data_IF_455421442288
#
_entry.id   IF_455421442288
#
_cell.length_a   1.000
_cell.length_b   1.000
_cell.length_c   1.000
_cell.angle_alpha   90.00
_cell.angle_beta   90.00
_cell.angle_gamma   90.00
#
_symmetry.space_group_name_H-M   'P 1'
#
loop_
_entity.id
_entity.type
_entity.pdbx_description
1 polymer ?
#
# COMPACT_ATOMS: atom_id res chain seq x y z
N UNK A 1 -20.18 -1.34 2.33
CA UNK A 1 -19.95 0.01 2.05
C UNK A 1 -20.88 0.62 1.28
N UNK A 2 -21.09 2.30 1.94
CA UNK A 2 -22.43 3.07 0.82
C UNK A 2 -21.10 4.17 -0.10
N UNK A 3 -21.44 3.98 -1.37
CA UNK A 3 -20.35 4.75 -1.93
C UNK A 3 -21.39 5.57 -2.54
N UNK A 4 -21.48 7.23 -2.32
CA UNK A 4 -22.19 8.09 -3.23
C UNK A 4 -21.62 9.27 -4.48
N UNK A 5 -20.75 8.14 -4.98
CA UNK A 5 -20.19 8.82 -6.52
C UNK A 5 -20.29 7.68 -7.76
N UNK A 6 -21.24 7.78 -7.96
CA UNK A 6 -21.82 6.88 -9.36
C UNK A 6 -20.53 6.31 -10.20
N UNK A 7 -19.90 7.73 -10.79
CA UNK A 7 -18.88 6.93 -11.80
C UNK A 7 -17.61 6.03 -10.72
N UNK A 8 -17.43 6.42 -9.17
CA UNK A 8 -16.62 5.39 -9.02
C UNK A 8 -16.87 3.82 -8.78
N UNK A 9 -17.81 3.74 -8.79
CA UNK A 9 -18.82 2.71 -8.33
C UNK A 9 -18.41 1.69 -10.01
N UNK A 10 -18.84 2.81 -10.74
CA UNK A 10 -19.00 1.90 -12.05
C UNK A 10 -17.74 0.99 -12.56
N UNK A 11 -16.51 2.11 -12.22
CA UNK A 11 -15.25 2.39 -12.62
C UNK A 11 -14.76 0.41 -11.79
N UNK A 12 -15.25 0.56 -10.31
CA UNK A 12 -14.70 -0.60 -9.31
C UNK A 12 -15.53 -1.51 -9.80
N UNK A 13 -16.62 -2.16 -10.43
CA UNK A 13 -17.05 -2.95 -10.99
C UNK A 13 -16.60 -3.59 -12.27
N UNK A 14 -16.38 -2.50 -13.44
CA UNK A 14 -15.44 -2.63 -14.44
C UNK A 14 -14.44 -3.37 -13.99
N UNK A 15 -13.85 -3.12 -13.12
CA UNK A 15 -12.17 -3.17 -12.59
C UNK A 15 -12.81 -4.82 -11.66
N UNK A 16 -13.64 -4.94 -11.14
CA UNK A 16 -13.96 -6.38 -11.00
C UNK A 16 -14.20 -7.38 -12.06
N UNK A 17 -14.77 -7.14 -12.90
CA UNK A 17 -14.95 -8.26 -13.89
C UNK A 17 -13.88 -8.35 -15.02
N UNK A 18 -12.47 -7.70 -14.38
CA UNK A 18 -11.29 -7.83 -15.02
C UNK A 18 -10.32 -8.90 -13.94
N UNK A 19 -11.05 -8.63 -12.65
CA UNK A 19 -9.97 -9.53 -11.48
C UNK A 19 -10.75 -11.25 -11.55
N UNK A 20 -12.21 -11.29 -11.82
CA UNK A 20 -12.66 -12.00 -11.78
C UNK A 20 -12.26 -13.52 -12.91
N UNK A 21 -11.91 -12.71 -14.06
CA UNK A 21 -11.26 -13.03 -15.32
C UNK A 21 -9.61 -13.82 -15.13
N UNK A 22 -8.95 -13.52 -13.37
CA UNK A 22 -7.75 -14.24 -13.05
C UNK A 22 -8.33 -15.61 -12.84
N UNK A 23 -7.42 -16.65 -13.37
CA UNK A 23 -7.97 -18.08 -12.21
C UNK A 23 -7.63 -18.03 -10.73
N UNK A 24 -8.79 -18.76 -10.24
CA UNK A 24 -8.84 -18.78 -9.33
C UNK A 24 -8.42 -17.16 -8.08
N UNK A 25 -9.04 -16.25 -8.67
CA UNK A 25 -9.18 -14.60 -8.03
C UNK A 25 -9.75 -15.16 -6.38
N UNK A 26 -9.79 -15.70 -6.24
CA UNK A 26 -10.94 -15.79 -4.86
C UNK A 26 -10.17 -16.47 -3.95
N UNK A 27 -8.61 -17.36 -4.31
CA UNK A 27 -8.20 -17.06 -3.39
C UNK A 27 -6.54 -15.77 -3.10
N UNK A 28 -7.11 -14.88 -3.49
CA UNK A 28 -5.92 -13.76 -3.52
C UNK A 28 -6.59 -12.37 -3.27
N UNK A 29 -7.88 -12.56 -3.86
CA UNK A 29 -8.89 -11.75 -4.02
C UNK A 29 -10.27 -11.23 -3.25
N UNK A 30 -10.70 -10.48 -3.15
CA UNK A 30 -11.97 -9.74 -2.48
C UNK A 30 -12.88 -8.61 -3.33
N UNK A 31 -12.76 -8.42 -4.34
CA UNK A 31 -13.78 -7.23 -5.09
C UNK A 31 -14.92 -7.60 -4.36
N UNK A 32 -15.58 -6.25 -4.64
CA UNK A 32 -17.11 -6.28 -4.99
C UNK A 32 -17.40 -6.94 -5.88
N UNK A 33 -18.47 -8.04 -5.31
CA UNK A 33 -18.99 -9.08 -5.98
C UNK A 33 -20.35 -8.72 -6.78
N UNK A 34 -20.97 -7.96 -6.42
CA UNK A 34 -22.72 -7.50 -6.51
C UNK A 34 -22.75 -6.03 -6.07
N UNK A 35 -23.27 -5.34 -7.00
CA UNK A 35 -24.05 -4.25 -6.30
C UNK A 35 -25.44 -3.83 -6.86
N UNK A 36 -26.56 -3.74 -5.28
CA UNK A 36 -27.71 -2.84 -5.78
C UNK A 36 -28.22 -1.62 -5.30
N UNK A 37 -29.70 -1.44 -5.86
CA UNK A 37 -30.23 -0.43 -5.09
C UNK A 37 -30.59 -0.12 -3.87
N UNK A 38 -30.30 -0.15 -2.74
CA UNK A 38 -30.88 0.18 -1.41
C UNK A 38 -32.09 1.38 -0.94
N UNK A 39 -33.11 0.96 -0.79
CA UNK A 39 -33.87 2.04 -0.02
C UNK A 39 -33.60 1.84 1.51
N UNK A 40 -32.90 2.94 1.56
CA UNK A 40 -32.68 3.04 2.97
C UNK A 40 -33.92 3.31 4.45
N UNK A 41 -35.39 3.48 3.66
CA UNK A 41 -36.04 3.48 4.64
C UNK A 41 -36.18 1.77 5.37
N UNK A 42 -35.90 1.06 4.22
CA UNK A 42 -36.20 -0.76 4.79
C UNK A 42 -35.33 -1.30 5.54
N UNK A 43 -34.61 -0.23 6.26
CA UNK A 43 -33.76 -1.09 6.98
C UNK A 43 -34.08 -1.28 8.72
N UNK A 44 -34.02 -2.27 9.46
CA UNK A 44 -34.19 -1.75 10.69
C UNK A 44 -33.41 -0.89 11.67
N UNK A 45 -34.25 -0.56 12.56
CA UNK A 45 -33.69 0.70 13.39
C UNK A 45 -32.02 0.26 13.57
N UNK A 46 -32.07 -1.10 14.12
CA UNK A 46 -30.49 -2.08 14.51
C UNK A 46 -29.86 -1.15 13.63
N UNK A 47 -29.76 -1.97 12.38
CA UNK A 47 -29.22 -1.87 11.09
C UNK A 47 -28.48 -0.38 11.22
N UNK A 48 -29.55 0.65 11.25
CA UNK A 48 -29.48 2.51 11.17
C UNK A 48 -28.37 2.69 12.11
N UNK A 49 -28.66 2.00 13.30
CA UNK A 49 -28.13 2.74 14.77
C UNK A 49 -26.80 2.00 14.63
N UNK A 50 -26.28 1.18 13.41
CA UNK A 50 -24.99 0.05 13.54
C UNK A 50 -24.10 1.23 12.66
N UNK A 51 -24.51 1.95 11.35
CA UNK A 51 -23.84 2.24 10.48
C UNK A 51 -23.57 4.13 10.77
N UNK A 52 -23.03 4.30 10.61
CA UNK A 52 -22.51 5.87 10.68
C UNK A 52 -22.97 7.12 9.81
N UNK A 53 -22.88 6.39 8.12
CA UNK A 53 -23.35 6.96 7.61
C UNK A 53 -24.34 7.10 7.53
N UNK A 54 -25.24 6.44 8.36
CA UNK A 54 -27.13 6.37 8.22
C UNK A 54 -27.53 7.44 9.13
N UNK A 55 -26.35 7.89 10.54
CA UNK A 55 -26.62 8.14 11.29
C UNK A 55 -26.46 10.23 10.79
N UNK A 56 -25.72 9.91 9.97
CA UNK A 56 -25.31 11.55 9.58
C UNK A 56 -26.43 12.00 8.51
N UNK A 57 -27.21 11.03 7.71
CA UNK A 57 -28.19 11.65 6.67
C UNK A 57 -30.02 11.38 7.49
N UNK A 58 -30.59 12.17 7.84
CA UNK A 58 -31.82 12.41 8.69
C UNK A 58 -32.61 11.92 7.58
N UNK A 59 -32.50 12.17 6.20
CA UNK A 59 -33.51 12.18 5.54
C UNK A 59 -33.50 10.76 4.71
N UNK A 60 -34.95 10.60 4.78
CA UNK A 60 -35.77 9.43 4.85
C UNK A 60 -36.00 8.72 3.64
N UNK A 61 -35.88 9.13 2.44
CA UNK A 61 -36.10 8.66 1.31
C UNK A 61 -35.21 8.77 0.35
N UNK A 62 -34.13 8.04 0.41
CA UNK A 62 -32.83 8.41 -0.40
C UNK A 62 -32.28 6.58 -0.88
N UNK A 63 -32.58 6.31 -2.07
CA UNK A 63 -31.95 5.19 -2.66
C UNK A 63 -30.17 5.46 -2.43
N UNK A 64 -29.25 4.56 -1.69
CA UNK A 64 -28.44 4.13 -1.45
C UNK A 64 -27.21 3.31 -2.65
N UNK A 65 -26.21 2.71 -3.15
CA UNK A 65 -25.65 1.58 -3.69
C UNK A 65 -25.22 0.72 -2.38
N UNK A 66 -25.70 -0.34 -2.49
CA UNK A 66 -24.90 -1.49 -1.75
C UNK A 66 -23.79 -2.08 -2.62
N UNK A 67 -22.63 -2.04 -1.82
CA UNK A 67 -21.96 -3.32 -2.64
C UNK A 67 -21.57 -4.67 -1.57
N UNK A 68 -22.33 -5.65 -2.03
CA UNK A 68 -21.55 -7.05 -1.71
C UNK A 68 -20.43 -7.63 -1.92
N UNK A 69 -19.27 -8.22 -0.73
CA UNK A 69 -18.34 -8.10 -0.92
C UNK A 69 -18.38 -9.65 0.12
N UNK A 70 -17.79 -10.29 -0.67
CA UNK A 70 -17.50 -12.11 0.32
C UNK A 70 -16.61 -11.56 1.23
N UNK A 71 -17.22 -11.90 2.41
CA UNK A 71 -16.75 -12.22 3.81
C UNK A 71 -14.96 -13.05 3.88
N UNK A 72 -14.26 -12.56 4.44
CA UNK A 72 -13.19 -13.17 4.65
C UNK A 72 -13.00 -13.27 6.02
N UNK A 73 -13.05 -14.62 6.81
CA UNK A 73 -12.41 -14.98 7.91
C UNK A 73 -10.68 -14.05 7.74
N UNK A 74 -10.68 -13.94 9.27
CA UNK A 74 -9.26 -13.20 9.42
C UNK A 74 -9.07 -11.94 9.88
N UNK A 75 -8.05 -11.49 10.01
CA UNK A 75 -7.14 -9.97 10.21
C UNK A 75 -7.07 -9.58 9.69
N UNK A 76 -6.87 -8.19 9.70
CA UNK A 76 -6.08 -6.66 8.74
C UNK A 76 -4.56 -7.45 9.32
N UNK A 77 -3.77 -7.30 8.34
CA UNK A 77 -2.36 -7.57 8.74
C UNK A 77 -1.53 -6.73 9.93
N UNK A 78 -2.37 -5.58 10.42
CA UNK A 78 -1.81 -5.23 12.10
C UNK A 78 -2.08 -6.07 12.61
N UNK A 79 -3.25 -6.27 12.81
CA UNK A 79 -4.19 -6.75 14.05
C UNK A 79 -3.88 -8.74 14.07
N UNK A 80 -3.53 -9.44 12.71
CA UNK A 80 -2.86 -10.41 12.73
C UNK A 80 -1.60 -10.40 13.81
N UNK A 81 -0.63 -9.19 13.01
CA UNK A 81 0.42 -9.50 14.16
C UNK A 81 0.81 -9.07 15.26
N UNK A 82 -0.25 -8.05 15.70
CA UNK A 82 -0.92 -8.31 17.02
C UNK A 82 -1.14 -9.82 17.77
N UNK A 83 -2.03 -10.35 17.39
CA UNK A 83 -1.98 -11.21 17.60
C UNK A 83 -1.39 -12.65 17.85
N UNK A 84 -0.29 -12.88 16.65
CA UNK A 84 0.88 -14.01 16.49
C UNK A 84 1.46 -13.35 17.17
N UNK A 85 2.33 -12.25 17.48
CA UNK A 85 3.15 -11.62 18.91
C UNK A 85 3.53 -12.99 19.78
N UNK A 86 2.54 -13.72 20.23
CA UNK A 86 2.40 -14.48 21.76
C UNK A 86 3.10 -15.85 20.76
N UNK A 87 2.89 -15.93 19.36
CA UNK A 87 2.68 -17.16 18.92
C UNK A 87 4.42 -17.68 18.12
N UNK A 88 4.91 -19.15 18.46
CA UNK A 88 6.16 -19.29 18.17
C UNK A 88 6.66 -18.76 16.49
N UNK A 89 5.81 -18.91 15.88
CA UNK A 89 5.27 -18.68 14.38
C UNK A 89 5.35 -17.55 13.88
N UNK A 90 5.10 -16.42 14.82
CA UNK A 90 4.94 -14.78 14.56
C UNK A 90 5.31 -14.56 13.07
N UNK A 91 6.96 -14.89 13.22
CA UNK A 91 7.78 -14.22 11.84
C UNK A 91 7.55 -15.20 10.81
N UNK A 92 7.38 -16.26 10.54
CA UNK A 92 6.84 -17.60 9.58
C UNK A 92 5.38 -16.32 8.79
N UNK A 93 4.62 -16.10 9.63
CA UNK A 93 3.21 -15.41 9.27
C UNK A 93 3.97 -14.47 8.06
N UNK A 94 4.45 -13.22 8.79
CA UNK A 94 5.33 -12.30 8.23
C UNK A 94 5.80 -12.46 6.98
N UNK A 95 6.74 -13.46 6.94
CA UNK A 95 7.21 -13.95 5.48
C UNK A 95 6.26 -14.30 4.79
N UNK A 96 5.53 -15.20 5.09
CA UNK A 96 4.82 -15.76 4.33
C UNK A 96 3.53 -15.07 3.83
N UNK A 97 2.80 -14.20 4.81
CA UNK A 97 2.00 -12.68 4.20
C UNK A 97 2.96 -12.11 3.17
N UNK A 98 4.08 -11.60 3.04
CA UNK A 98 4.89 -10.95 2.15
C UNK A 98 4.79 -12.06 0.44
N UNK A 99 5.24 -12.94 1.01
CA UNK A 99 5.45 -13.91 -0.31
C UNK A 99 3.98 -13.21 -1.19
N UNK A 100 3.26 -14.43 -0.66
CA UNK A 100 1.68 -14.30 -1.14
C UNK A 100 0.72 -12.97 -1.20
N UNK A 101 1.54 -11.62 -0.68
CA UNK A 101 1.00 -10.57 -1.29
C UNK A 101 1.88 -10.35 -3.28
N UNK A 102 3.18 -10.56 -2.82
CA UNK A 102 4.05 -10.48 -4.42
C UNK A 102 3.07 -11.29 -5.27
N UNK A 103 2.59 -12.53 -5.37
CA UNK A 103 1.89 -13.37 -5.92
C UNK A 103 0.54 -12.90 -6.44
N UNK A 104 0.11 -11.82 -5.73
CA UNK A 104 -1.25 -11.80 -6.02
C UNK A 104 -1.13 -10.48 -6.67
N UNK A 105 0.09 -9.22 -6.58
CA UNK A 105 0.42 -8.48 -7.25
C UNK A 105 0.93 -8.52 -8.49
N UNK A 106 1.62 -9.58 -8.66
CA UNK A 106 1.90 -10.58 -9.90
C UNK A 106 0.96 -10.50 -11.10
N UNK A 107 -0.67 -11.17 -10.09
CA UNK A 107 -1.84 -11.65 -11.15
C UNK A 107 -2.18 -10.19 -11.72
N UNK A 108 -2.21 -9.23 -10.38
CA UNK A 108 -2.88 -7.75 -10.75
C UNK A 108 -1.66 -7.13 -12.02
N UNK A 109 -0.55 -7.26 -12.11
CA UNK A 109 0.30 -6.74 -13.15
C UNK A 109 -0.06 -7.52 -14.08
N UNK A 110 -0.44 -8.61 -14.69
CA UNK A 110 -0.58 -9.57 -15.49
C UNK A 110 -1.96 -9.28 -16.01
N UNK A 111 -2.76 -8.58 -15.15
CA UNK A 111 -3.97 -8.25 -16.07
C UNK A 111 -3.89 -6.74 -16.02
N UNK A 112 -2.92 -6.06 -16.43
CA UNK A 112 -2.79 -4.72 -16.07
C UNK A 112 -3.45 -3.85 -15.70
N UNK A 113 -3.67 -4.04 -14.24
CA UNK A 113 -4.32 -3.38 -13.05
C UNK A 113 -3.48 -3.02 -12.14
N UNK A 114 -3.26 -1.74 -11.51
CA UNK A 114 -2.54 -1.23 -10.59
C UNK A 114 -4.21 -0.94 -9.39
N UNK A 115 -3.14 -1.93 -8.58
CA UNK A 115 -4.15 -1.52 -6.77
C UNK A 115 -4.01 -0.25 -6.18
N UNK A 116 -3.23 0.90 -6.23
CA UNK A 116 -2.51 1.86 -5.87
C UNK A 116 -3.16 2.22 -4.37
N UNK A 117 -4.09 1.50 -3.70
CA UNK A 117 -4.13 1.62 -2.35
C UNK A 117 -3.43 0.09 -1.34
N UNK A 118 -1.96 -0.31 -1.73
CA UNK A 118 -1.41 -1.27 -1.13
C UNK A 118 -1.38 -1.03 0.64
N UNK A 119 -1.71 -1.44 1.41
CA UNK A 119 -1.88 -0.90 2.64
C UNK A 119 -1.84 -2.09 3.86
N UNK A 120 -1.78 -2.51 4.65
CA UNK A 120 -2.27 -3.66 5.95
C UNK A 120 -3.64 -3.47 6.04
N UNK A 121 -4.14 -1.84 5.87
CA UNK A 121 -5.97 -2.31 6.27
C UNK A 121 -7.16 -2.58 4.87
N UNK A 122 -6.22 -3.14 3.81
CA UNK A 122 -6.78 -3.48 2.58
C UNK A 122 -6.28 -4.78 2.37
N UNK A 123 -5.65 -5.58 3.30
CA UNK A 123 -5.45 -7.10 3.37
C UNK A 123 -5.72 -7.52 4.69
N UNK A 124 -6.38 -9.01 4.24
CA UNK A 124 -7.22 -9.51 5.40
C UNK A 124 -5.89 -11.14 5.17
N UNK A 125 -5.36 -11.65 6.41
CA UNK A 125 -4.72 -12.98 6.97
C UNK A 125 -5.54 -13.90 7.59
N UNK A 126 -5.68 -15.08 6.88
CA UNK A 126 -6.51 -15.85 7.26
C UNK A 126 -5.91 -16.72 7.95
N UNK A 127 -5.64 -16.75 9.28
CA UNK A 127 -4.61 -18.06 9.67
C UNK A 127 -4.90 -19.12 9.75
N UNK A 128 -6.15 -19.96 9.47
CA UNK A 128 -6.48 -21.54 10.19
C UNK A 128 -6.21 -21.51 8.04
N UNK A 129 -6.46 -20.71 6.96
CA UNK A 129 -6.09 -20.89 5.51
C UNK A 129 -4.72 -20.50 5.20
N UNK A 130 -3.96 -20.15 6.15
CA UNK A 130 -2.54 -19.32 5.51
C UNK A 130 -2.63 -18.78 4.08
N UNK A 131 -3.33 -18.15 4.21
CA UNK A 131 -3.59 -17.01 3.08
C UNK A 131 -4.09 -15.88 3.27
N UNK A 132 -3.67 -15.03 2.57
CA UNK A 132 -3.48 -13.45 2.32
C UNK A 132 -4.54 -12.71 1.47
N UNK A 133 -5.45 -11.97 1.64
CA UNK A 133 -6.60 -11.68 0.60
C UNK A 133 -6.20 -10.14 0.65
N UNK A 134 -6.22 -9.57 -0.55
CA UNK A 134 -6.56 -7.74 -1.29
C UNK A 134 -7.71 -8.16 -1.58
N UNK A 135 -8.20 -6.67 -1.18
CA UNK A 135 -9.61 -6.18 -1.11
C UNK A 135 -9.40 -4.82 -1.08
N UNK A 136 -10.60 -4.35 -1.16
CA UNK A 136 -10.71 -2.51 -1.53
C UNK A 136 -10.23 -2.10 -3.10
N UNK A 137 -10.49 -2.05 -3.82
CA UNK A 137 -10.43 -1.73 -5.14
C UNK A 137 -10.44 -0.53 -5.48
N UNK A 138 -10.96 0.14 -4.71
CA UNK A 138 -11.59 1.67 -4.74
C UNK A 138 -10.92 2.54 -5.46
N UNK A 139 -9.70 2.71 -5.30
CA UNK A 139 -8.74 3.46 -6.18
C UNK A 139 -8.06 3.02 -7.14
N UNK A 140 -8.43 1.78 -7.11
CA UNK A 140 -7.65 0.31 -8.32
C UNK A 140 -8.08 1.23 -9.61
N UNK A 141 -7.43 0.75 -10.53
CA UNK A 141 -7.58 1.33 -12.01
C UNK A 141 -6.84 0.17 -13.08
N UNK A 142 -7.56 0.34 -14.38
CA UNK A 142 -6.64 -0.51 -15.31
C UNK A 142 -5.86 0.77 -16.43
N UNK A 143 -4.78 0.34 -16.39
CA UNK A 143 -3.79 1.42 -16.67
C UNK A 143 -4.08 1.48 -18.19
N UNK A 144 -4.75 0.70 -19.03
CA UNK A 144 -4.91 0.14 -20.58
C UNK A 144 -6.07 1.47 -20.76
N UNK A 145 -7.11 1.58 -19.69
CA UNK A 145 -8.03 2.41 -20.05
C UNK A 145 -8.31 3.54 -19.17
N UNK A 146 -7.16 4.07 -18.83
CA UNK A 146 -7.21 5.66 -17.76
C UNK A 146 -8.26 6.23 -18.31
N UNK A 147 -9.74 6.28 -17.95
CA UNK A 147 -10.74 7.17 -18.40
C UNK A 147 -10.42 8.33 -18.50
N UNK A 148 -9.96 9.12 -17.24
CA UNK A 148 -9.76 10.11 -16.98
C UNK A 148 -8.12 10.21 -15.68
N UNK A 149 -7.17 11.32 -15.86
CA UNK A 149 -6.08 11.14 -15.67
C UNK A 149 -6.12 12.20 -14.23
N UNK A 150 -7.21 12.87 -14.46
CA UNK A 150 -7.23 14.05 -12.85
C UNK A 150 -8.09 13.05 -12.15
N UNK A 151 -9.27 11.76 -12.15
CA UNK A 151 -9.97 11.48 -11.09
C UNK A 151 -9.44 10.49 -10.76
N UNK A 152 -8.11 9.74 -11.40
CA UNK A 152 -7.16 8.87 -11.40
C UNK A 152 -6.04 9.12 -10.63
N UNK A 153 -5.58 9.93 -10.99
CA UNK A 153 -4.40 10.69 -10.27
C UNK A 153 -4.31 12.15 -9.73
N UNK A 154 -5.56 12.76 -8.92
CA UNK A 154 -6.24 13.72 -7.84
C UNK A 154 -5.55 13.33 -6.83
N UNK A 155 -4.15 13.45 -6.67
CA UNK A 155 -3.91 13.42 -5.09
C UNK A 155 -3.01 15.24 -5.08
N UNK A 156 -4.30 15.43 -3.81
CA UNK A 156 -3.76 16.76 -3.57
C UNK A 156 -2.48 16.62 -2.89
N UNK A 157 -1.26 17.39 -3.02
CA UNK A 157 0.14 17.53 -2.38
C UNK A 157 -0.38 16.78 -0.81
N UNK A 158 -0.01 15.35 -0.67
CA UNK A 158 0.37 14.88 0.49
C UNK A 158 1.26 13.96 0.57
N UNK A 159 2.54 14.49 0.69
CA UNK A 159 4.03 14.24 1.27
C UNK A 159 4.12 13.16 2.14
N UNK A 160 3.04 13.56 3.49
CA UNK A 160 2.82 12.14 3.99
C UNK A 160 2.17 11.09 3.76
N UNK A 161 2.01 10.59 2.61
CA UNK A 161 1.21 9.38 2.33
C UNK A 161 2.73 8.58 0.97
N UNK A 162 3.45 8.26 2.10
CA UNK A 162 4.41 7.40 1.56
C UNK A 162 4.48 6.07 1.22
N UNK A 163 3.44 5.82 1.12
CA UNK A 163 2.86 4.20 0.43
C UNK A 163 2.91 4.53 -1.46
N UNK A 164 2.71 6.06 -1.96
CA UNK A 164 2.87 6.00 -3.18
C UNK A 164 4.57 6.84 -3.54
N UNK A 165 4.81 6.17 -4.46
CA UNK A 165 6.52 6.66 -4.45
C UNK A 165 6.34 7.80 -5.60
N UNK A 166 7.41 8.82 -5.52
CA UNK A 166 8.25 9.99 -6.16
C UNK A 166 7.16 10.55 -7.20
N UNK A 167 7.01 9.52 -8.13
CA UNK A 167 6.31 10.19 -9.30
C UNK A 167 5.28 9.94 -9.94
N UNK A 168 4.56 9.31 -8.53
CA UNK A 168 3.06 9.31 -8.80
C UNK A 168 2.76 11.29 -7.74
N UNK A 169 3.54 11.49 -6.51
CA UNK A 169 3.30 12.61 -6.65
C UNK A 169 3.39 13.49 -7.34
N UNK A 170 4.42 13.43 -7.87
CA UNK A 170 4.83 13.93 -9.52
C UNK A 170 3.54 14.20 -10.42
N UNK A 171 3.05 13.34 -10.77
CA UNK A 171 1.77 13.16 -11.97
C UNK A 171 0.85 14.02 -10.98
N UNK A 172 0.32 13.97 -10.18
CA UNK A 172 -0.35 14.46 -9.09
C UNK A 172 -0.35 16.10 -9.19
N UNK A 173 1.07 16.12 -8.85
CA UNK A 173 1.23 18.17 -8.69
C UNK A 173 0.95 18.20 -11.02
N UNK A 174 1.88 17.50 -11.55
CA UNK A 174 1.28 18.05 -13.03
C UNK A 174 0.06 18.07 -13.77
N UNK A 175 -0.69 17.14 -12.99
CA UNK A 175 -1.93 16.92 -13.32
C UNK A 175 -3.11 18.21 -13.23
N UNK A 176 -2.40 18.62 -11.71
CA UNK A 176 -3.62 19.63 -11.23
C UNK A 176 -2.86 20.56 -11.34
N UNK A 177 -1.66 21.23 -11.09
CA UNK A 177 -1.21 22.40 -11.42
C UNK A 177 -1.17 22.83 -12.93
N UNK A 178 -0.97 21.81 -13.95
CA UNK A 178 -1.60 21.90 -15.34
C UNK A 178 0.20 22.62 -16.03
N UNK A 179 1.22 22.55 -14.74
CA UNK A 179 2.74 22.80 -15.67
C UNK A 179 3.69 22.08 -14.72
N UNK A 180 5.00 22.05 -15.17
CA UNK A 180 6.31 21.56 -14.49
C UNK A 180 6.57 22.13 -13.09
N UNK A 181 7.20 21.35 -12.91
CA UNK A 181 7.82 21.98 -10.75
C UNK A 181 8.90 23.04 -11.89
N UNK A 182 9.08 23.75 -10.75
CA UNK A 182 10.20 24.97 -10.49
C UNK A 182 11.40 24.26 -9.82
N UNK A 183 12.24 24.72 -10.16
CA UNK A 183 13.62 23.93 -8.95
C UNK A 183 13.98 23.84 -7.80
N UNK A 184 13.45 25.35 -7.12
CA UNK A 184 12.94 25.21 -5.77
C UNK A 184 12.00 24.50 -5.42
N UNK A 185 10.82 24.01 -6.16
CA UNK A 185 9.58 23.54 -5.61
C UNK A 185 10.18 21.87 -5.44
N UNK A 186 10.55 21.48 -6.46
CA UNK A 186 11.78 20.05 -6.67
C UNK A 186 12.75 20.22 -5.43
N UNK A 187 13.22 20.82 -5.02
CA UNK A 187 14.04 20.52 -3.63
C UNK A 187 13.37 21.05 -2.32
N UNK A 188 11.80 21.60 -2.53
CA UNK A 188 11.20 21.55 -1.22
C UNK A 188 10.52 20.69 -1.29
N UNK A 189 10.01 19.83 -2.50
CA UNK A 189 9.48 18.32 -2.45
C UNK A 189 10.56 17.34 -1.80
N UNK A 190 11.64 17.51 -2.10
CA UNK A 190 12.52 16.36 -2.22
C UNK A 190 12.50 16.36 -0.16
N UNK A 191 12.93 17.35 0.32
CA UNK A 191 13.13 17.92 1.55
C UNK A 191 11.73 17.80 2.25
N UNK A 192 10.93 17.41 1.92
CA UNK A 192 9.41 17.28 2.25
C UNK A 192 9.00 16.17 2.65
N UNK A 193 9.16 15.01 1.74
CA UNK A 193 8.70 14.17 1.11
C UNK A 193 9.77 12.86 1.96
N UNK A 194 11.26 13.05 1.92
CA UNK A 194 12.33 12.48 2.24
C UNK A 194 12.20 12.86 4.23
N UNK A 195 11.91 13.94 4.86
CA UNK A 195 11.54 14.36 6.25
C UNK A 195 10.40 13.48 6.63
N UNK A 196 9.54 13.50 6.23
CA UNK A 196 8.14 12.81 6.14
C UNK A 196 7.79 11.21 5.99
N UNK A 197 8.51 10.65 5.06
CA UNK A 197 8.99 9.49 4.65
C UNK A 197 8.65 8.36 6.03
N UNK A 198 7.79 7.49 5.96
CA UNK A 198 7.58 6.59 7.17
C UNK A 198 8.54 5.90 7.38
N UNK A 199 9.80 5.46 6.10
CA UNK A 199 10.42 4.11 6.79
C UNK A 199 11.54 5.03 7.25
N UNK A 200 11.97 6.77 6.68
CA UNK A 200 13.24 6.87 7.29
C UNK A 200 12.91 7.90 8.72
N UNK A 201 11.66 8.18 9.32
CA UNK A 201 11.53 8.69 10.33
C UNK A 201 11.56 7.94 11.57
N UNK A 202 11.67 6.41 11.18
CA UNK A 202 11.45 5.45 12.35
C UNK A 202 12.84 4.55 12.68
N UNK A 203 13.62 4.51 11.39
CA UNK A 203 14.71 3.43 11.30
C UNK A 203 15.64 4.01 11.53
N UNK A 204 16.18 5.89 11.99
CA UNK A 204 17.64 6.33 12.66
C UNK A 204 18.54 5.23 12.49
N UNK A 205 18.14 3.74 13.33
CA UNK A 205 19.53 2.85 13.71
C UNK A 205 20.08 1.77 12.46
N UNK A 206 18.57 1.68 11.94
CA UNK A 206 18.74 0.79 10.53
C UNK A 206 19.10 2.20 9.20
N UNK A 207 18.85 2.86 9.23
CA UNK A 207 19.23 3.68 7.74
C UNK A 207 20.14 4.72 8.23
N UNK A 208 21.06 4.72 7.33
CA UNK A 208 22.33 5.73 7.89
C UNK A 208 21.75 7.47 7.04
N UNK A 209 22.28 8.64 7.68
CA UNK A 209 22.35 9.82 7.25
C UNK A 209 22.83 9.92 5.79
N UNK A 210 23.76 9.15 5.58
CA UNK A 210 24.31 8.83 4.13
C UNK A 210 23.59 8.39 3.15
N UNK A 211 22.81 7.61 3.37
CA UNK A 211 21.45 6.62 2.73
C UNK A 211 20.45 7.74 2.53
N UNK A 212 19.89 8.41 3.68
CA UNK A 212 18.68 9.39 3.65
C UNK A 212 18.76 11.08 2.64
N UNK A 213 20.10 11.13 2.65
CA UNK A 213 20.72 12.52 1.80
C UNK A 213 20.75 11.74 0.22
N UNK A 214 21.55 10.51 0.18
CA UNK A 214 21.79 9.91 -1.06
C UNK A 214 19.98 9.92 -1.66
N UNK A 215 19.00 9.06 -0.91
CA UNK A 215 17.87 9.33 -1.27
C UNK A 215 16.94 10.63 -1.92
N UNK A 216 17.32 11.50 -0.98
CA UNK A 216 17.06 12.75 -1.42
C UNK A 216 17.39 13.35 -2.77
N UNK A 217 18.60 13.51 -2.94
CA UNK A 217 19.71 13.38 -4.13
C UNK A 217 19.19 12.53 -5.24
N UNK A 218 18.48 11.57 -5.51
CA UNK A 218 17.90 10.81 -6.06
C UNK A 218 16.42 11.42 -6.49
N UNK A 219 15.46 11.68 -5.64
CA UNK A 219 14.58 12.42 -5.62
C UNK A 219 14.84 13.63 -6.46
N UNK A 220 15.99 14.14 -6.37
CA UNK A 220 16.04 15.61 -7.43
C UNK A 220 16.21 15.35 -8.96
N UNK A 221 17.40 14.39 -8.58
CA UNK A 221 17.94 14.01 -10.19
C UNK A 221 16.57 13.22 -11.06
N UNK A 222 16.01 12.79 -10.48
CA UNK A 222 14.44 12.15 -11.28
C UNK A 222 13.43 13.00 -11.59
N UNK A 223 13.44 13.87 -10.91
CA UNK A 223 12.06 14.67 -11.23
C UNK A 223 12.74 16.30 -12.14
N UNK A 224 13.88 16.19 -11.91
CA UNK A 224 15.06 17.05 -12.90
C UNK A 224 14.53 16.26 -14.70
N UNK A 225 14.65 15.08 -14.48
CA UNK A 225 15.08 14.45 -15.68
C UNK A 225 13.59 14.46 -16.19
N UNK A 226 12.59 14.19 -15.28
CA UNK A 226 11.36 14.48 -15.84
C UNK A 226 10.83 15.78 -16.41
N UNK A 227 11.27 16.93 -15.52
CA UNK A 227 11.28 18.39 -16.20
C UNK A 227 12.07 18.34 -17.43
N UNK A 228 12.79 17.94 -17.76
CA UNK A 228 13.70 17.76 -19.30
C UNK A 228 13.05 17.50 -20.41
N UNK A 229 11.82 16.38 -19.85
CA UNK A 229 11.36 16.39 -21.06
C UNK A 229 10.05 17.60 -21.72
N UNK A 230 9.78 17.46 -23.05
CA UNK A 230 9.20 18.28 -23.82
C UNK A 230 8.35 18.69 -23.17
N UNK A 231 7.09 18.41 -22.98
CA UNK A 231 5.61 18.83 -22.51
C UNK A 231 5.01 18.07 -21.20
N UNK A 232 4.15 18.58 -20.83
CA UNK A 232 3.10 17.95 -19.94
C UNK A 232 2.83 16.24 -20.12
N UNK A 233 2.09 16.02 -21.33
CA UNK A 233 1.92 15.14 -21.49
C UNK A 233 3.02 13.65 -22.23
N UNK A 234 4.11 14.21 -22.35
CA UNK A 234 5.44 13.54 -22.95
C UNK A 234 5.54 13.27 -21.14
N UNK A 235 5.46 14.01 -20.25
CA UNK A 235 6.02 13.68 -18.84
C UNK A 235 5.23 12.37 -18.39
N UNK A 236 3.80 12.83 -18.61
CA UNK A 236 2.87 11.72 -18.19
C UNK A 236 2.67 10.52 -18.64
N UNK A 237 2.86 10.81 -20.02
CA UNK A 237 3.31 8.89 -20.53
C UNK A 237 4.79 8.25 -20.33
N UNK A 238 5.46 8.82 -20.11
CA UNK A 238 6.70 8.62 -19.75
C UNK A 238 6.76 7.39 -18.65
N UNK A 239 6.29 8.62 -17.71
CA UNK A 239 6.11 8.06 -15.90
C UNK A 239 5.03 7.33 -16.03
N UNK A 240 3.72 7.21 -16.92
CA UNK A 240 2.45 6.24 -16.73
C UNK A 240 3.61 4.75 -17.16
N UNK A 241 4.00 4.76 -18.08
CA UNK A 241 4.56 3.38 -19.54
C UNK A 241 6.06 3.05 -18.92
N UNK A 242 6.84 3.74 -18.01
CA UNK A 242 7.90 2.70 -17.67
C UNK A 242 7.90 2.78 -16.33
N UNK A 243 6.86 3.16 -15.23
CA UNK A 243 7.22 2.64 -13.65
C UNK A 243 5.57 2.46 -13.24
N UNK A 244 4.49 2.41 -13.74
CA UNK A 244 3.48 2.05 -13.30
C UNK A 244 3.53 0.06 -12.62
N UNK A 245 4.26 -0.37 -13.48
CA UNK A 245 4.45 -1.55 -12.70
C UNK A 245 5.15 -2.37 -11.67
N UNK A 246 5.38 -1.00 -11.00
CA UNK A 246 6.52 -0.99 -9.92
C UNK A 246 5.61 -0.20 -8.87
N UNK A 247 4.40 0.21 -8.87
CA UNK A 247 4.04 1.52 -7.57
C UNK A 247 3.38 0.38 -6.81
N UNK A 248 2.55 -0.65 -6.92
CA UNK A 248 2.06 -1.78 -5.86
C UNK A 248 3.05 -2.62 -5.12
N UNK A 249 4.52 -2.72 -5.75
CA UNK A 249 5.91 -2.93 -5.17
C UNK A 249 6.11 -2.39 -4.39
N UNK A 250 6.24 -0.84 -4.50
CA UNK A 250 6.76 0.21 -3.97
C UNK A 250 6.35 0.51 -2.49
N UNK A 251 5.07 0.35 -2.39
CA UNK A 251 4.02 0.59 -1.24
C UNK A 251 3.96 -1.00 -0.31
N UNK A 252 4.04 -1.92 -0.90
CA UNK A 252 4.28 -3.26 -0.16
C UNK A 252 5.88 -3.26 0.77
N UNK A 253 7.02 -2.51 -0.36
CA UNK A 253 7.95 -2.73 0.39
C UNK A 253 8.21 -1.52 1.78
N UNK A 254 7.56 -0.53 1.51
CA UNK A 254 7.76 0.43 2.48
C UNK A 254 6.44 0.24 4.03
N UNK A 255 5.12 -0.75 3.06
CA UNK A 255 5.02 -1.35 4.11
C UNK A 255 5.51 -2.34 5.22
N UNK A 256 6.31 -3.29 4.29
CA UNK A 256 7.01 -3.74 5.11
C UNK A 256 8.36 -3.87 5.80
N UNK A 257 9.10 -2.75 5.63
CA UNK A 257 9.77 -2.05 6.04
C UNK A 257 9.61 -1.25 7.28
N UNK A 258 8.25 -1.01 7.53
CA UNK A 258 7.51 -0.25 8.34
C UNK A 258 7.44 -1.68 9.71
N UNK A 259 6.79 -2.41 8.77
CA UNK A 259 6.58 -3.88 9.83
C UNK A 259 7.85 -4.55 10.54
N UNK A 260 9.34 -4.82 9.72
CA UNK A 260 10.58 -4.93 10.66
C UNK A 260 10.81 -3.94 11.49
N UNK A 261 10.79 -2.31 11.62
CA UNK A 261 10.93 -1.68 12.48
C UNK A 261 10.13 -2.11 13.98
N UNK A 262 8.84 -2.34 13.49
CA UNK A 262 8.15 -2.25 14.36
C UNK A 262 8.34 -3.73 15.25
N UNK A 263 8.68 -4.73 14.64
CA UNK A 263 9.28 -6.17 15.30
C UNK A 263 10.63 -6.05 16.57
N UNK A 264 10.92 -4.42 16.24
CA UNK A 264 12.47 -4.16 16.63
C UNK A 264 13.54 -5.66 16.42
N UNK A 265 13.33 -5.63 14.93
CA UNK A 265 14.75 -6.52 14.75
C UNK A 265 16.30 -5.85 14.79
N UNK A 266 16.51 -5.13 15.20
CA UNK A 266 17.65 -4.28 15.30
C UNK A 266 18.95 -4.68 15.80
N UNK A 267 18.67 -5.48 16.55
CA UNK A 267 19.64 -6.70 17.39
C UNK A 267 20.12 -7.66 16.15
N UNK A 268 19.94 -7.60 15.12
CA UNK A 268 20.59 -8.76 14.47
C UNK A 268 20.97 -7.85 13.02
N UNK A 269 21.64 -6.72 13.17
CA UNK A 269 22.37 -6.11 11.77
C UNK A 269 23.35 -6.79 11.56
N UNK A 270 24.02 -7.76 11.90
CA UNK A 270 25.07 -8.76 11.46
C UNK A 270 25.08 -9.83 10.73
N UNK A 271 23.42 -10.63 10.90
CA UNK A 271 22.59 -11.61 9.87
C UNK A 271 22.53 -11.00 8.66
N UNK A 272 22.85 -12.45 8.01
CA UNK A 272 22.65 -11.97 6.49
C UNK A 272 21.68 -12.06 5.94
N UNK A 273 20.56 -12.96 6.64
CA UNK A 273 19.38 -12.61 6.01
C UNK A 273 18.95 -11.80 6.42
N UNK A 274 18.89 -10.62 7.32
CA UNK A 274 18.30 -9.48 7.82
C UNK A 274 19.37 -8.22 6.69
N UNK A 275 20.88 -8.80 6.36
CA UNK A 275 21.75 -7.70 5.67
C UNK A 275 20.73 -7.00 3.88
N UNK A 276 19.96 -9.02 3.49
CA UNK A 276 19.59 -9.11 2.41
C UNK A 276 18.08 -8.67 2.15
N UNK A 277 17.38 -9.40 3.43
CA UNK A 277 16.39 -8.70 3.13
C UNK A 277 16.08 -6.87 3.33
N UNK A 278 17.17 -6.06 4.16
CA UNK A 278 16.91 -4.66 4.25
C UNK A 278 17.49 -3.89 2.69
N UNK A 279 18.48 -4.76 2.03
CA UNK A 279 18.78 -4.41 0.86
C UNK A 279 17.61 -4.44 -0.24
N UNK A 280 16.72 -5.59 -0.19
CA UNK A 280 15.79 -5.88 -1.07
C UNK A 280 14.77 -5.05 -0.90
N UNK A 281 14.52 -4.58 0.47
CA UNK A 281 13.66 -3.38 0.76
C UNK A 281 13.95 -2.03 0.23
N UNK A 282 15.15 -1.89 0.27
CA UNK A 282 15.76 -0.53 -0.04
C UNK A 282 15.38 -0.21 -1.68
N UNK A 283 16.21 -1.31 -2.33
CA UNK A 283 15.80 -1.49 -3.58
C UNK A 283 14.78 -0.96 -4.57
N UNK A 284 13.59 -1.42 -3.65
CA UNK A 284 12.55 -1.89 -4.15
C UNK A 284 11.78 -0.30 -3.90
N UNK A 285 12.27 1.01 -2.94
CA UNK A 285 11.55 1.85 -2.10
C UNK A 285 12.44 3.26 -2.88
N UNK A 286 13.35 2.55 -3.96
CA UNK A 286 14.14 3.78 -4.77
C UNK A 286 13.32 5.04 -5.43
N UNK A 287 13.87 6.07 -5.13
CA UNK A 287 13.27 7.36 -5.59
C UNK A 287 13.01 7.05 -7.67
N UNK A 288 13.98 6.30 -7.98
CA UNK A 288 14.37 6.03 -9.54
C UNK A 288 13.65 4.57 -9.88
N UNK A 289 12.43 4.78 -10.47
CA UNK A 289 11.29 3.88 -10.78
C UNK A 289 12.24 2.57 -11.57
N UNK A 290 13.38 2.73 -12.27
CA UNK A 290 14.36 1.39 -13.31
C UNK A 290 15.28 1.05 -11.94
N UNK A 291 15.28 1.06 -11.06
CA UNK A 291 16.17 0.36 -10.06
C UNK A 291 15.61 -0.55 -8.99
N UNK A 292 13.99 -0.26 -9.37
CA UNK A 292 13.50 -0.72 -8.56
C UNK A 292 13.50 -2.51 -8.77
N UNK A 293 13.21 -3.51 -8.48
CA UNK A 293 12.62 -5.50 -9.22
C UNK A 293 11.59 -4.76 -9.59
N UNK A 294 11.29 -5.54 -10.73
CA UNK A 294 10.30 -6.16 -10.93
C UNK A 294 9.40 -7.39 -9.65
N UNK A 295 7.81 -7.05 -9.40
CA UNK A 295 7.25 -8.03 -8.74
C UNK A 295 7.93 -9.34 -9.32
N UNK A 296 8.18 -10.04 -10.14
CA UNK A 296 8.49 -11.60 -10.39
C UNK A 296 10.10 -11.32 -9.69
N UNK A 297 11.06 -10.38 -10.19
CA UNK A 297 12.08 -10.44 -9.37
C UNK A 297 12.45 -10.52 -7.79
N UNK A 298 11.28 -9.44 -7.63
CA UNK A 298 11.54 -9.69 -5.92
C UNK A 298 11.12 -10.79 -5.72
N UNK A 299 10.44 -11.09 -5.97
CA UNK A 299 9.95 -12.64 -5.54
C UNK A 299 11.06 -13.50 -5.77
N UNK A 300 11.88 -13.58 -6.52
CA UNK A 300 12.95 -14.65 -7.08
C UNK A 300 14.03 -14.52 -5.92
N UNK A 301 14.27 -13.19 -5.52
CA UNK A 301 15.69 -12.67 -4.78
C UNK A 301 14.75 -12.98 -3.17
N UNK A 302 13.29 -12.61 -2.74
CA UNK A 302 13.22 -13.06 -1.62
C UNK A 302 13.03 -14.45 -1.00
N UNK A 303 12.77 -15.35 -2.61
CA UNK A 303 12.92 -17.04 -1.70
C UNK A 303 14.74 -17.52 -1.67
N UNK A 304 15.19 -16.42 -2.56
CA UNK A 304 16.72 -16.76 -1.97
C UNK A 304 17.27 -16.32 -0.79
N UNK A 305 16.77 -15.32 -0.17
CA UNK A 305 16.80 -14.41 1.38
C UNK A 305 15.70 -15.57 2.37
N UNK A 306 14.95 -16.06 1.52
CA UNK A 306 14.44 -17.35 2.62
C UNK A 306 15.24 -18.34 2.73
N UNK A 307 16.01 -19.08 2.06
CA UNK A 307 17.17 -19.82 2.40
C UNK A 307 18.13 -19.69 3.31
N UNK A 308 18.47 -18.29 3.77
CA UNK A 308 18.98 -18.24 5.02
C UNK A 308 18.55 -18.30 6.24
N UNK A 309 17.09 -18.35 6.34
CA UNK A 309 16.35 -18.07 7.35
C UNK A 309 16.49 -20.00 8.28
N UNK A 310 17.60 -19.60 8.85
CA UNK A 310 17.63 -20.77 9.82
C UNK A 310 16.77 -21.44 10.95
N UNK A 311 16.83 -22.72 11.70
CA UNK A 311 15.56 -22.81 13.09
C UNK A 311 16.80 -21.92 13.63
N UNK A 312 17.93 -21.71 14.06
CA UNK A 312 18.34 -20.77 14.84
C UNK A 312 18.23 -19.05 14.88
N UNK A 313 18.41 -19.08 13.60
CA UNK A 313 17.82 -17.40 13.60
C UNK A 313 16.27 -17.19 13.72
N UNK A 314 15.55 -17.90 13.24
CA UNK A 314 14.49 -17.84 13.64
C UNK A 314 13.68 -17.89 15.00
N UNK A 315 14.23 -19.17 16.20
CA UNK A 315 14.46 -19.33 17.10
C UNK A 315 14.98 -17.46 17.73
N UNK A 316 16.05 -17.00 17.60
CA UNK A 316 16.48 -16.00 17.94
C UNK A 316 15.13 -14.33 17.58
N UNK A 317 14.44 -14.68 16.69
CA UNK A 317 14.09 -13.76 16.09
C UNK A 317 12.81 -14.12 17.13
N UNK A 318 11.96 -15.28 17.63
CA UNK A 318 10.79 -15.13 18.66
C UNK A 318 11.24 -14.76 19.64
N UNK A 319 12.31 -15.10 20.28
CA UNK A 319 13.15 -14.88 21.35
C UNK A 319 12.91 -13.14 21.41
N UNK A 320 13.22 -12.38 20.46
CA UNK A 320 13.76 -10.86 20.56
C UNK A 320 11.66 -10.74 20.39
N UNK A 321 11.20 -10.70 19.53
CA UNK A 321 9.47 -10.38 19.41
C UNK A 321 9.10 -10.65 20.79
N UNK A 322 9.34 -11.98 21.40
CA UNK A 322 8.25 -12.07 22.90
C UNK A 322 8.91 -11.09 23.88
N UNK A 323 10.80 -10.47 23.90
CA UNK A 323 10.97 -9.60 24.88
C UNK A 323 10.25 -8.24 24.48
N UNK A 324 10.31 -8.16 23.34
CA UNK A 324 9.94 -6.82 23.26
C UNK A 324 8.70 -6.34 22.88
N UNK A 325 7.69 -7.21 23.83
CA UNK A 325 5.79 -7.45 22.97
C UNK A 325 5.48 -5.97 23.30
N UNK A 326 5.09 -5.84 24.73
CA UNK A 326 4.44 -4.43 24.64
C UNK A 326 5.12 -3.22 24.26
N UNK A 327 6.01 -3.28 23.47
CA UNK A 327 6.62 -1.59 22.78
C UNK A 327 6.15 -1.84 21.51
N UNK A 328 6.06 -3.27 20.83
CA UNK A 328 5.47 -3.46 19.31
C UNK A 328 3.95 -3.37 19.50
N UNK A 329 3.30 -4.03 20.66
CA UNK A 329 1.72 -3.46 20.48
C UNK A 329 1.86 -2.06 20.61
N UNK A 330 2.51 -1.34 21.38
CA UNK A 330 1.93 0.00 21.63
C UNK A 330 2.16 0.87 20.77
N UNK A 331 3.59 0.53 19.92
CA UNK A 331 3.55 0.57 18.38
C UNK A 331 2.70 0.55 16.88
N UNK A 332 2.17 -0.53 17.62
CA UNK A 332 1.43 -1.05 16.21
C UNK A 332 0.11 -0.19 16.52
N UNK A 333 -0.09 0.05 17.90
CA UNK A 333 -1.81 1.01 18.36
C UNK A 333 -1.76 2.12 17.36
N UNK A 334 -0.81 2.86 17.83
CA UNK A 334 -0.20 3.99 17.39
C UNK A 334 -0.30 4.52 16.04
N UNK A 335 0.25 3.64 15.24
CA UNK A 335 -0.04 3.51 13.65
C UNK A 335 -1.40 3.10 13.62
N UNK A 336 -2.20 2.54 14.03
CA UNK A 336 -2.97 2.30 13.72
C UNK A 336 -4.35 3.72 13.98
N UNK A 337 -3.96 4.31 14.80
CA UNK A 337 -4.63 5.87 15.08
C UNK A 337 -4.50 6.87 14.72
N UNK A 338 -2.52 6.53 14.11
CA UNK A 338 -2.31 7.74 12.18
C UNK A 338 -2.81 7.84 11.63
N UNK A 339 -3.05 6.03 11.13
CA UNK A 339 -3.55 6.36 9.54
C UNK A 339 -5.26 6.73 9.48
N UNK A 340 -5.98 5.76 10.55
CA UNK A 340 -7.21 6.72 10.65
C UNK A 340 -7.33 8.03 10.38
N UNK A 341 -6.55 8.55 10.77
CA UNK A 341 -6.56 9.96 11.15
C UNK A 341 -5.98 10.68 9.15
N UNK A 342 -5.14 10.26 9.08
CA UNK A 342 -4.61 10.18 7.10
C UNK A 342 -5.43 9.90 6.23
N UNK A 343 -6.35 8.89 6.18
CA UNK A 343 -7.52 8.12 5.60
C UNK A 343 -8.17 8.63 5.73
N UNK A 344 -8.84 9.70 7.10
CA UNK A 344 -10.35 10.55 7.38
C UNK A 344 -10.03 11.71 6.38
N UNK A 345 -8.39 12.57 5.78
CA UNK A 345 -7.94 13.83 5.28
C UNK A 345 -8.41 13.47 3.88
N UNK A 346 -8.05 12.12 3.54
CA UNK A 346 -7.58 11.72 2.09
C UNK A 346 -9.32 11.92 1.88
N UNK A 347 -10.36 11.27 2.41
CA UNK A 347 -11.60 10.88 2.41
C UNK A 347 -12.27 12.46 2.55
N UNK A 348 -11.77 13.71 2.96
CA UNK A 348 -12.45 14.32 3.31
C UNK A 348 -12.31 14.80 2.30
N UNK A 349 -10.99 15.11 1.31
CA UNK A 349 -10.35 16.02 0.13
C UNK A 349 -10.99 15.48 -1.36
N UNK A 350 -11.59 14.33 -1.36
CA UNK A 350 -12.79 13.66 -2.33
C UNK A 350 -14.50 14.09 -2.06
#
# INVERSE_FOLDING_TARGET
>A
MFESNKKNIDREMKLTEKIKRIPNYQDYFAPIEEMCDANMSKFSEKDKKDCKLIKKNKDKKYIKKLANIRFIEGDDLIDTLKKSINQKDSFIYFITMYEQILDSLQLLVNKKIVHFDIKANNMIYNIKKNKTFIFDFGLSFDIENILNLEETFYVEWAPEWTLWPVEVHYLGFIISKKRKMLNSEIDLFATEYTSKHSVFRKLNNLISSVFIKSYKDKIVKILNFYNNKKDINEIINYIINSSWKTWDNYALNVMFFRFLNVINIIGYSNNEFYQELIKLLNNNISPIPVERNSIQNTKKIFQKIKLLLTPKILKNISKNINSNKIIIEKTLNNDSKKRISINKKIINLR
#
